data_IF_630976314600
#
_entry.id   IF_630976314600
#
_cell.length_a   1.000
_cell.length_b   1.000
_cell.length_c   1.000
_cell.angle_alpha   90.00
_cell.angle_beta   90.00
_cell.angle_gamma   90.00
#
_symmetry.space_group_name_H-M   'P 1'
#
loop_
_entity.id
_entity.type
_entity.pdbx_description
1 polymer ?
#
# COMPACT_ATOMS: atom_id res chain seq x y z
N UNK A 1 5.17 -24.57 6.64
CA UNK A 1 5.58 -23.32 5.78
C UNK A 1 4.10 -23.22 4.58
N UNK A 2 3.51 -22.44 5.09
CA UNK A 2 2.34 -22.48 3.80
C UNK A 2 2.35 -22.38 2.42
N UNK A 3 2.11 -23.23 1.50
CA UNK A 3 2.61 -22.82 0.09
C UNK A 3 1.99 -22.28 -0.67
N UNK A 4 2.77 -20.89 -0.90
CA UNK A 4 2.10 -19.41 -1.43
C UNK A 4 2.46 -19.59 -3.02
N UNK A 5 3.25 -20.45 -3.43
CA UNK A 5 4.04 -20.62 -5.04
C UNK A 5 2.82 -20.34 -5.78
N UNK A 6 1.75 -20.66 -5.62
CA UNK A 6 -0.12 -20.53 -6.40
C UNK A 6 -0.92 -19.09 -6.47
N UNK A 7 0.01 -18.15 -5.80
CA UNK A 7 -0.24 -16.61 -5.60
C UNK A 7 0.27 -15.36 -6.76
N UNK A 8 -0.27 -14.94 -7.50
CA UNK A 8 0.30 -14.09 -8.18
C UNK A 8 1.31 -12.72 -7.44
N UNK A 9 1.40 -13.11 -6.43
CA UNK A 9 1.98 -11.87 -5.75
C UNK A 9 3.56 -12.40 -5.99
N UNK A 10 3.56 -14.01 -5.57
CA UNK A 10 4.69 -14.63 -5.29
C UNK A 10 5.54 -14.76 -6.86
N UNK A 11 4.80 -14.62 -8.02
CA UNK A 11 5.45 -15.18 -8.81
C UNK A 11 6.60 -13.97 -9.07
N UNK A 12 7.77 -14.91 -9.65
CA UNK A 12 8.30 -14.25 -10.20
C UNK A 12 8.86 -13.75 -11.50
N UNK A 13 9.45 -12.38 -11.34
CA UNK A 13 9.50 -11.51 -12.28
C UNK A 13 10.38 -12.02 -13.05
N UNK A 14 10.25 -12.40 -14.48
CA UNK A 14 10.96 -12.83 -15.74
C UNK A 14 11.95 -11.96 -15.73
N UNK A 15 12.11 -11.02 -15.98
CA UNK A 15 13.19 -9.80 -16.16
C UNK A 15 14.12 -9.56 -15.31
N UNK A 16 14.06 -10.16 -13.93
CA UNK A 16 15.01 -10.02 -12.99
C UNK A 16 15.16 -11.45 -12.53
N UNK A 17 15.41 -12.39 -13.15
CA UNK A 17 15.82 -14.08 -13.17
C UNK A 17 17.49 -13.87 -12.57
N UNK A 18 17.67 -12.96 -13.26
CA UNK A 18 19.48 -12.99 -13.10
C UNK A 18 20.09 -11.94 -12.50
N UNK A 19 19.23 -11.14 -11.08
CA UNK A 19 19.75 -10.27 -10.86
C UNK A 19 20.93 -9.79 -9.64
N UNK A 20 21.96 -10.87 -9.86
CA UNK A 20 23.27 -11.28 -9.05
C UNK A 20 24.25 -11.35 -10.23
N UNK A 21 23.72 -11.60 -11.54
CA UNK A 21 24.56 -11.18 -13.07
C UNK A 21 24.68 -9.91 -13.42
N UNK A 22 23.50 -9.30 -12.97
CA UNK A 22 23.31 -7.54 -13.60
C UNK A 22 24.36 -6.85 -13.13
N UNK A 23 25.22 -5.68 -13.87
CA UNK A 23 25.61 -4.89 -13.24
C UNK A 23 24.68 -3.83 -12.53
N UNK A 24 24.75 -2.89 -11.82
CA UNK A 24 24.01 -1.78 -11.14
C UNK A 24 23.79 -1.33 -12.16
N UNK A 25 24.18 -0.75 -13.09
CA UNK A 25 23.31 0.45 -14.20
C UNK A 25 22.19 -0.59 -14.55
N UNK A 26 22.51 -2.01 -15.03
CA UNK A 26 21.51 -3.14 -15.75
C UNK A 26 20.88 -2.98 -14.37
N UNK A 27 20.79 -3.74 -13.70
CA UNK A 27 20.03 -3.34 -12.42
C UNK A 27 19.05 -2.03 -12.16
N UNK A 28 19.07 -1.02 -11.93
CA UNK A 28 18.62 0.21 -11.79
C UNK A 28 17.73 0.37 -12.77
N UNK A 29 18.33 0.24 -14.13
CA UNK A 29 17.37 0.48 -15.29
C UNK A 29 16.04 -0.71 -15.41
N UNK A 30 16.35 -2.24 -15.35
CA UNK A 30 15.29 -2.98 -15.13
C UNK A 30 14.54 -2.38 -13.62
N UNK A 31 14.89 -1.87 -12.58
CA UNK A 31 14.04 -1.49 -11.76
C UNK A 31 13.12 -0.29 -12.23
N UNK A 32 13.53 0.57 -13.02
CA UNK A 32 13.01 1.97 -13.32
C UNK A 32 12.22 1.55 -14.10
N UNK A 33 12.57 0.87 -15.45
CA UNK A 33 11.55 0.23 -15.85
C UNK A 33 9.81 -0.41 -15.50
N UNK A 34 10.26 -1.76 -14.44
CA UNK A 34 8.98 -1.82 -13.38
C UNK A 34 8.51 -1.05 -13.27
N UNK A 35 9.03 0.30 -12.23
CA UNK A 35 8.45 1.29 -11.68
C UNK A 35 7.17 1.44 -12.41
N UNK A 36 7.91 1.65 -13.87
CA UNK A 36 6.26 2.29 -14.91
C UNK A 36 5.04 1.68 -14.85
N UNK A 37 5.24 0.27 -14.18
CA UNK A 37 4.10 -0.78 -14.45
C UNK A 37 2.47 -0.17 -13.60
N UNK A 38 3.13 0.23 -11.99
CA UNK A 38 2.34 0.69 -11.18
C UNK A 38 1.20 2.01 -11.59
N UNK A 39 1.72 2.78 -12.41
CA UNK A 39 0.84 3.72 -12.60
C UNK A 39 0.53 3.70 -13.84
N UNK A 40 0.68 2.62 -15.33
CA UNK A 40 -0.06 2.12 -15.73
C UNK A 40 -1.31 1.80 -15.39
N UNK A 41 -1.35 0.57 -14.55
CA UNK A 41 -2.15 0.18 -13.60
C UNK A 41 -3.41 0.22 -13.30
N UNK A 42 -2.73 1.70 -12.27
CA UNK A 42 -3.37 2.82 -11.88
C UNK A 42 -4.55 3.62 -12.30
N UNK A 43 -3.78 3.61 -13.98
CA UNK A 43 -4.40 5.01 -15.13
C UNK A 43 -5.69 4.00 -15.60
N UNK A 44 -5.69 2.41 -15.53
CA UNK A 44 -6.63 1.92 -15.96
C UNK A 44 -7.93 1.48 -14.69
N UNK A 45 -7.54 1.92 -13.59
CA UNK A 45 -8.53 2.08 -12.56
C UNK A 45 -9.17 3.65 -12.15
N UNK A 46 -8.53 4.52 -13.09
CA UNK A 46 -8.72 6.08 -12.22
C UNK A 46 -10.49 6.28 -12.23
N UNK A 47 -11.35 5.27 -12.86
CA UNK A 47 -12.77 5.52 -12.88
C UNK A 47 -13.37 5.13 -11.71
N UNK A 48 -12.69 3.66 -11.10
CA UNK A 48 -12.86 3.43 -10.06
C UNK A 48 -12.57 4.48 -8.71
N UNK A 49 -11.47 4.42 -8.96
CA UNK A 49 -10.58 5.50 -8.39
C UNK A 49 -11.59 6.81 -8.01
N UNK A 50 -11.80 7.38 -8.93
CA UNK A 50 -13.03 8.52 -8.77
C UNK A 50 -14.63 8.81 -7.85
N UNK A 51 -14.66 7.30 -8.28
CA UNK A 51 -15.99 6.85 -7.30
C UNK A 51 -15.85 6.84 -5.81
N UNK A 52 -14.84 5.90 -5.54
CA UNK A 52 -13.98 6.28 -4.17
C UNK A 52 -13.79 7.30 -3.64
N UNK A 53 -13.06 8.49 -4.43
CA UNK A 53 -12.95 9.72 -4.04
C UNK A 53 -14.06 10.61 -3.29
N UNK A 54 -15.28 10.48 -4.40
CA UNK A 54 -16.56 10.89 -4.33
C UNK A 54 -17.43 10.65 -3.58
N UNK A 55 -17.15 9.14 -2.53
CA UNK A 55 -18.02 8.94 -1.26
C UNK A 55 -17.27 8.88 -0.31
N UNK A 56 -15.99 9.25 -0.27
CA UNK A 56 -15.20 9.93 0.88
C UNK A 56 -15.03 11.14 1.10
N UNK A 57 -15.33 11.63 0.11
CA UNK A 57 -15.94 13.54 -0.22
C UNK A 57 -17.13 13.36 0.54
N UNK A 58 -18.58 13.00 0.06
CA UNK A 58 -19.48 13.14 0.48
C UNK A 58 -19.34 12.62 2.38
N UNK A 59 -18.84 11.81 2.60
CA UNK A 59 -18.52 11.48 4.28
C UNK A 59 -17.82 12.63 5.16
N UNK A 60 -16.99 13.61 4.19
CA UNK A 60 -16.04 14.03 4.87
C UNK A 60 -16.58 15.41 5.47
N UNK A 61 -17.90 15.52 3.80
CA UNK A 61 -18.47 16.94 4.43
C UNK A 61 -19.28 16.74 5.14
N UNK A 62 -19.99 15.63 5.35
CA UNK A 62 -20.96 15.28 6.92
C UNK A 62 -20.21 15.27 8.17
N UNK A 63 -18.98 15.47 8.43
CA UNK A 63 -18.23 15.31 9.26
C UNK A 63 -17.84 14.14 9.80
N UNK A 64 -17.65 13.15 8.88
CA UNK A 64 -17.85 11.54 9.04
C UNK A 64 -16.72 11.43 8.96
N UNK A 65 -15.86 10.31 8.72
CA UNK A 65 -15.00 9.71 9.31
C UNK A 65 -14.01 8.51 7.75
N UNK A 66 -12.94 9.02 7.52
CA UNK A 66 -12.18 8.39 6.40
C UNK A 66 -12.18 7.11 7.39
N UNK A 67 -11.55 5.61 7.19
CA UNK A 67 -10.42 4.59 7.73
C UNK A 67 -9.61 3.92 6.80
N UNK A 68 -8.60 3.80 6.61
CA UNK A 68 -7.12 3.08 6.50
C UNK A 68 -7.64 1.93 7.46
N UNK A 69 -7.58 0.79 6.43
CA UNK A 69 -7.04 -0.47 7.10
C UNK A 69 -6.18 -1.05 6.51
N UNK A 70 -5.16 -1.94 7.07
CA UNK A 70 -4.30 -2.57 6.15
C UNK A 70 -3.19 -2.95 6.83
N UNK A 71 -2.56 -4.24 6.50
CA UNK A 71 -1.22 -4.56 7.21
C UNK A 71 0.02 -4.46 6.86
N UNK A 72 0.83 -4.71 7.35
CA UNK A 72 2.33 -4.23 6.76
C UNK A 72 3.15 -3.37 6.18
N UNK A 73 3.70 -3.28 4.91
CA UNK A 73 3.69 -1.74 4.55
C UNK A 73 2.52 -1.07 4.29
N UNK A 74 1.31 -1.78 3.62
CA UNK A 74 0.01 -1.28 3.17
C UNK A 74 -0.49 -0.66 4.22
N UNK A 75 -0.37 -0.95 5.17
CA UNK A 75 -0.77 -0.59 6.62
C UNK A 75 -0.22 0.60 7.13
N UNK A 76 1.17 0.64 6.84
CA UNK A 76 2.08 1.72 7.03
C UNK A 76 1.35 3.01 6.31
N UNK A 77 1.13 2.84 5.10
CA UNK A 77 1.14 3.77 3.98
C UNK A 77 0.02 4.60 4.40
N UNK A 78 -1.28 3.96 4.28
CA UNK A 78 -2.24 4.34 4.90
C UNK A 78 -2.51 5.53 6.38
N UNK A 79 -1.34 4.50 7.72
CA UNK A 79 -1.65 5.56 8.68
C UNK A 79 -0.37 6.62 8.02
N UNK A 80 0.99 6.93 7.39
CA UNK A 80 1.21 7.94 7.17
C UNK A 80 0.60 8.64 6.63
N UNK A 81 -0.39 8.72 5.68
CA UNK A 81 -1.13 9.68 4.51
C UNK A 81 -2.61 10.14 6.13
N UNK A 82 -2.93 9.34 6.90
CA UNK A 82 -3.22 10.09 7.96
C UNK A 82 -2.82 10.60 8.75
N UNK A 83 -1.64 10.61 9.21
CA UNK A 83 -1.11 11.30 10.18
C UNK A 83 -1.03 12.51 9.52
N UNK A 84 -0.59 12.56 8.11
CA UNK A 84 -0.21 13.83 7.08
C UNK A 84 -1.61 14.57 7.31
N UNK A 85 -2.80 14.73 7.24
CA UNK A 85 -4.04 15.19 6.92
C UNK A 85 -4.22 15.79 8.42
N UNK A 86 -3.32 15.89 9.51
CA UNK A 86 -3.95 17.26 10.68
C UNK A 86 -3.03 18.17 10.31
N UNK A 87 -1.40 18.51 9.89
CA UNK A 87 -0.70 19.34 9.90
C UNK A 87 -1.17 19.79 8.31
N UNK A 88 -1.57 18.98 7.42
CA UNK A 88 -1.63 19.35 6.19
C UNK A 88 -3.16 20.28 5.62
N UNK A 89 -4.11 19.38 6.58
CA UNK A 89 -5.39 20.06 6.11
C UNK A 89 -6.27 20.16 7.64
N UNK A 90 -5.65 19.97 8.50
CA UNK A 90 -6.33 20.77 9.78
C UNK A 90 -7.42 19.53 10.07
N UNK A 91 -7.42 18.42 9.44
CA UNK A 91 -8.15 17.44 9.83
C UNK A 91 -7.72 16.07 10.35
N UNK A 92 -8.89 15.87 11.44
CA UNK A 92 -8.51 14.48 12.14
C UNK A 92 -9.66 13.36 11.66
N UNK A 93 -10.40 13.75 10.67
CA UNK A 93 -11.21 13.14 10.36
C UNK A 93 -10.52 11.76 9.57
N UNK A 94 -9.65 11.96 9.13
CA UNK A 94 -8.81 10.80 8.66
C UNK A 94 -7.83 9.68 9.72
N UNK A 95 -8.13 8.44 9.52
CA UNK A 95 -7.59 7.65 10.56
C UNK A 95 -6.98 6.19 9.84
N UNK A 96 -5.69 5.73 10.11
CA UNK A 96 -5.03 4.77 10.10
C UNK A 96 -4.98 3.66 11.00
N UNK A 97 -5.76 2.10 10.38
CA UNK A 97 -5.73 1.33 11.48
C UNK A 97 -4.64 -0.15 11.42
N UNK A 98 -3.78 -0.51 11.45
CA UNK A 98 -2.97 -1.31 11.37
C UNK A 98 -2.91 -2.48 12.01
N UNK A 99 -2.51 -3.53 11.49
CA UNK A 99 -2.72 -5.17 11.67
C UNK A 99 -1.67 -5.25 12.78
N UNK A 100 -1.57 -5.15 14.35
CA UNK A 100 -0.84 -5.79 15.38
C UNK A 100 -0.51 -4.42 16.13
N UNK A 101 -1.73 -3.83 16.07
CA UNK A 101 -1.38 -2.06 16.75
C UNK A 101 -0.62 -0.99 16.01
N UNK A 102 -0.38 -0.32 16.84
CA UNK A 102 0.61 1.14 17.13
C UNK A 102 2.29 0.54 16.74
N UNK A 103 2.40 -0.46 17.81
CA UNK A 103 3.84 -0.48 17.58
C UNK A 103 4.40 -1.71 16.30
N UNK A 104 3.08 -2.36 15.23
CA UNK A 104 3.39 -2.49 13.98
C UNK A 104 3.65 -1.63 12.67
N UNK A 105 3.65 -0.17 13.29
CA UNK A 105 4.30 0.98 12.25
C UNK A 105 5.80 1.41 12.46
N UNK A 106 6.48 0.69 13.75
CA UNK A 106 7.73 0.58 13.81
C UNK A 106 8.69 -0.61 13.89
N UNK A 107 7.96 -1.56 14.35
CA UNK A 107 8.51 -3.28 14.00
C UNK A 107 7.49 -4.12 13.59
N UNK A 108 7.63 -4.57 11.97
CA UNK A 108 7.41 -6.02 11.61
C UNK A 108 6.55 -6.55 12.43
N UNK A 109 5.37 -7.04 12.77
CA UNK A 109 4.82 -8.02 13.34
C UNK A 109 4.38 -9.42 12.30
N UNK A 110 5.35 -9.86 12.22
CA UNK A 110 4.68 -11.28 11.13
C UNK A 110 3.45 -12.07 11.70
N UNK A 111 2.57 -12.13 10.54
CA UNK A 111 1.40 -12.85 10.88
C UNK A 111 0.08 -11.90 11.37
N UNK A 112 0.25 -10.77 11.52
CA UNK A 112 -0.65 -9.81 11.93
C UNK A 112 -2.31 -9.64 10.91
N UNK A 113 -1.95 -9.92 9.65
CA UNK A 113 -2.91 -9.99 8.63
C UNK A 113 -3.89 -11.02 8.87
N UNK A 114 -3.08 -12.15 9.45
CA UNK A 114 -3.79 -13.20 9.65
C UNK A 114 -4.82 -13.80 10.89
N UNK A 115 -4.19 -12.62 12.14
CA UNK A 115 -4.41 -12.33 13.70
C UNK A 115 -5.96 -12.17 13.77
N UNK A 116 -7.01 -12.99 14.16
CA UNK A 116 -8.74 -12.42 14.24
C UNK A 116 -8.35 -11.85 15.73
N UNK A 117 -7.40 -11.46 16.65
CA UNK A 117 -7.39 -11.09 18.06
C UNK A 117 -7.07 -9.31 17.86
#
# INVERSE_FOLDING_TARGET
MVDISHLNTEARNEKTMNLDEMSTVELLTVMNEEDTNPAKAVKLAIGQIAEAVELTKASLRKNARMIYIGAGTSGRMGLMDAVECVPTFSSENVIGLIAGGEGAFIKAVEGAEDSKE
#
